data_IF_660187945964
#
_entry.id   IF_660187945964
#
_cell.length_a   1.000
_cell.length_b   1.000
_cell.length_c   1.000
_cell.angle_alpha   90.00
_cell.angle_beta   90.00
_cell.angle_gamma   90.00
#
_symmetry.space_group_name_H-M   'P 1'
#
loop_
_entity.id
_entity.type
_entity.pdbx_description
1 polymer ?
#
# COMPACT_ATOMS: atom_id res chain seq x y z
N UNK A 1 -8.87 13.65 0.46
CA UNK A 1 -9.58 14.43 -0.02
C UNK A 1 -8.79 15.22 -1.15
N UNK A 2 -9.70 14.80 -2.83
CA UNK A 2 -8.86 15.27 -4.10
C UNK A 2 -9.00 16.65 -4.02
N UNK A 3 -8.45 17.32 -5.16
CA UNK A 3 -8.28 18.83 -5.63
C UNK A 3 -9.86 19.82 -5.09
N UNK A 4 -10.76 18.50 -5.51
CA UNK A 4 -12.34 19.51 -5.57
C UNK A 4 -12.97 18.78 -4.14
N UNK A 5 -12.12 18.53 -3.11
CA UNK A 5 -12.80 17.90 -1.94
C UNK A 5 -13.76 16.69 -1.86
N UNK A 6 -13.58 15.74 -2.81
CA UNK A 6 -14.28 14.36 -2.59
C UNK A 6 -13.47 13.60 -2.30
N UNK A 7 -13.88 13.29 -0.95
CA UNK A 7 -13.14 11.58 -0.52
C UNK A 7 -12.80 10.64 -1.14
N UNK A 8 -11.69 10.82 -1.80
CA UNK A 8 -10.88 9.15 -2.21
C UNK A 8 -11.40 8.24 -1.78
N UNK A 9 -11.77 7.29 -2.09
CA UNK A 9 -11.57 5.99 -1.00
C UNK A 9 -11.03 4.83 -1.49
N UNK A 10 -10.01 4.13 -1.30
CA UNK A 10 -9.18 3.28 -1.55
C UNK A 10 -9.55 1.93 -0.56
N UNK A 11 -8.87 0.80 -1.39
CA UNK A 11 -9.24 -0.32 -0.67
C UNK A 11 -7.98 -0.99 -0.40
N UNK A 12 -7.70 -1.95 0.47
CA UNK A 12 -6.33 -2.24 0.82
C UNK A 12 -6.37 -3.83 -0.30
N UNK A 13 -5.32 -3.73 -1.08
CA UNK A 13 -5.13 -5.14 -1.82
C UNK A 13 -4.10 -6.16 -0.92
N UNK A 14 -3.34 -5.29 -0.04
CA UNK A 14 -2.52 -6.23 0.47
C UNK A 14 -1.38 -5.52 1.65
N UNK A 15 -1.36 -5.80 2.64
CA UNK A 15 -0.48 -5.41 3.66
C UNK A 15 0.80 -6.48 4.11
N UNK A 16 2.24 -5.81 4.26
CA UNK A 16 3.35 -6.50 4.98
C UNK A 16 3.94 -5.67 6.03
N UNK A 17 4.53 -6.77 6.63
CA UNK A 17 5.33 -5.64 7.99
C UNK A 17 6.75 -6.23 7.44
N UNK A 18 8.05 -5.15 7.15
CA UNK A 18 9.14 -5.27 7.24
C UNK A 18 10.18 -4.62 8.53
N UNK A 19 10.64 -6.23 8.99
CA UNK A 19 11.20 -6.36 10.10
C UNK A 19 12.59 -5.10 9.92
N UNK A 20 13.17 -5.29 8.77
CA UNK A 20 14.23 -4.44 8.23
C UNK A 20 14.13 -3.01 8.62
N UNK A 21 12.97 -2.31 8.04
CA UNK A 21 12.75 -1.04 8.80
C UNK A 21 12.27 -0.78 9.49
N UNK A 22 11.35 -1.70 10.22
CA UNK A 22 10.71 -1.56 11.49
C UNK A 22 9.29 -1.24 11.25
N UNK A 23 8.43 -1.09 9.97
CA UNK A 23 7.44 -0.47 9.18
C UNK A 23 6.14 -1.36 9.15
N UNK A 24 5.15 -0.96 8.61
CA UNK A 24 4.60 -2.08 7.57
C UNK A 24 3.99 -1.46 6.75
N UNK A 25 3.88 -1.88 5.28
CA UNK A 25 3.55 -1.20 4.08
C UNK A 25 2.21 -1.47 3.47
N UNK A 26 1.39 -0.96 2.88
CA UNK A 26 0.31 -1.41 2.30
C UNK A 26 -0.27 -0.59 1.07
N UNK A 27 -0.60 -1.66 0.18
CA UNK A 27 -0.45 -1.71 -0.88
C UNK A 27 -1.98 -1.62 -1.12
N UNK A 28 -2.64 -0.85 -1.71
CA UNK A 28 -4.02 -0.05 -2.18
C UNK A 28 -4.54 0.16 -3.42
N UNK A 29 -5.11 0.32 -4.00
CA UNK A 29 -6.16 0.55 -5.31
C UNK A 29 -7.53 1.00 -4.58
N UNK A 30 -7.44 2.33 -5.99
CA UNK A 30 -9.15 3.27 -5.95
C UNK A 30 -10.34 2.44 -5.66
N UNK A 31 -11.14 2.86 -4.68
CA UNK A 31 -12.30 2.03 -4.36
C UNK A 31 -13.06 2.29 -5.34
N UNK A 32 -13.76 1.19 -5.84
CA UNK A 32 -14.48 1.05 -7.13
C UNK A 32 -13.97 0.81 -8.51
N UNK A 33 -12.39 0.44 -8.57
CA UNK A 33 -11.82 0.19 -9.52
C UNK A 33 -12.89 -1.57 -10.26
N UNK A 34 -13.18 -1.81 -11.11
CA UNK A 34 -14.19 -2.79 -11.61
C UNK A 34 -12.67 -3.79 -11.91
N UNK A 35 -13.24 -5.35 -11.60
CA UNK A 35 -12.12 -6.18 -12.14
C UNK A 35 -11.99 -6.24 -13.66
N UNK A 36 -10.79 -6.25 -14.34
CA UNK A 36 -10.45 -6.07 -15.39
C UNK A 36 -9.73 -4.93 -15.99
N UNK A 37 -10.14 -3.80 -15.26
CA UNK A 37 -9.87 -2.70 -15.28
C UNK A 37 -8.24 -2.71 -14.98
N UNK A 38 -7.24 -1.94 -16.25
CA UNK A 38 -5.72 -1.74 -15.65
C UNK A 38 -5.69 -0.71 -14.58
N UNK A 39 -5.88 -0.87 -13.17
CA UNK A 39 -5.80 -0.51 -12.14
C UNK A 39 -4.13 0.31 -11.79
N UNK A 40 -3.43 1.24 -11.20
CA UNK A 40 -2.86 1.55 -10.80
C UNK A 40 -2.91 1.28 -9.52
N UNK A 41 -1.26 0.63 -8.59
CA UNK A 41 -1.17 -0.10 -7.40
C UNK A 41 -0.78 0.88 -6.82
N UNK A 42 -0.93 1.77 -5.99
CA UNK A 42 -0.43 2.62 -4.76
C UNK A 42 0.13 2.16 -3.60
N UNK A 43 1.33 2.26 -2.94
CA UNK A 43 1.60 1.93 -2.19
C UNK A 43 1.98 3.17 -0.61
N UNK A 44 1.72 2.31 0.34
CA UNK A 44 1.86 3.23 1.59
C UNK A 44 3.11 2.63 2.72
N UNK A 45 3.49 3.70 3.46
CA UNK A 45 3.65 3.19 4.99
C UNK A 45 3.19 3.42 5.68
N UNK A 46 2.64 2.30 6.88
CA UNK A 46 1.82 2.92 7.77
C UNK A 46 3.03 2.94 9.27
N UNK A 47 2.17 4.12 10.10
CA UNK A 47 2.78 4.17 11.01
C UNK A 47 1.68 4.69 11.71
N UNK A 48 1.92 3.44 13.17
CA UNK A 48 0.59 3.17 14.07
C UNK A 48 1.15 4.84 15.31
N UNK A 49 0.34 5.46 15.60
CA UNK A 49 0.30 6.67 16.15
C UNK A 49 0.25 5.91 17.70
N UNK A 50 1.01 7.21 18.48
CA UNK A 50 1.14 6.46 20.01
C UNK A 50 0.08 6.50 20.96
N UNK A 51 -1.71 6.84 20.26
CA UNK A 51 -2.47 6.22 20.84
C UNK A 51 -3.02 4.79 20.45
N UNK A 52 -2.57 4.13 19.53
CA UNK A 52 -2.57 2.92 19.05
C UNK A 52 -4.29 2.64 18.27
N UNK A 53 -5.23 3.64 18.24
CA UNK A 53 -6.51 3.75 17.45
C UNK A 53 -6.63 4.48 16.33
N UNK A 54 -5.22 4.67 15.44
CA UNK A 54 -5.26 5.11 14.60
C UNK A 54 -3.55 5.33 13.63
N UNK A 55 -3.52 5.18 12.89
CA UNK A 55 -2.60 5.37 12.00
C UNK A 55 -2.11 6.21 10.88
N UNK A 56 -0.84 6.50 10.33
CA UNK A 56 -0.68 7.91 9.49
C UNK A 56 -0.18 6.64 8.10
N UNK A 57 -0.69 7.15 7.01
CA UNK A 57 -0.26 6.82 5.84
C UNK A 57 1.07 7.42 5.09
N UNK A 58 2.12 7.33 5.20
CA UNK A 58 3.18 7.88 4.44
C UNK A 58 3.62 7.33 3.19
N UNK A 59 3.65 8.33 2.12
CA UNK A 59 4.39 7.82 0.70
C UNK A 59 6.13 7.14 1.36
N UNK A 60 5.96 6.31 0.20
CA UNK A 60 7.59 5.83 -0.04
C UNK A 60 8.58 6.65 -0.25
N UNK A 61 9.69 6.52 0.16
CA UNK A 61 10.52 8.30 0.18
C UNK A 61 12.09 7.38 -0.90
N UNK A 62 12.22 6.47 -0.13
CA UNK A 62 13.79 5.45 -0.67
C UNK A 62 13.60 4.55 -1.22
N UNK A 63 14.94 4.49 -2.60
CA UNK A 63 14.76 3.66 -3.61
C UNK A 63 14.49 1.88 -2.98
N UNK A 64 15.65 1.77 -1.77
CA UNK A 64 15.68 0.65 -1.06
C UNK A 64 14.28 -0.13 -0.37
N UNK A 65 13.36 0.92 -0.09
CA UNK A 65 12.10 0.70 0.20
C UNK A 65 11.02 0.13 -0.96
N UNK A 66 11.24 0.38 -1.62
CA UNK A 66 10.53 0.10 -3.18
C UNK A 66 11.52 -0.70 -3.81
N UNK A 67 12.74 -1.38 -4.08
CA UNK A 67 13.48 -2.64 -3.81
C UNK A 67 12.57 -3.44 -3.58
N UNK A 68 12.49 -3.12 -2.45
CA UNK A 68 11.93 -4.45 -1.00
C UNK A 68 10.45 -4.75 -1.50
N UNK A 69 9.87 -3.50 -1.69
CA UNK A 69 8.23 -3.71 -2.16
C UNK A 69 8.06 -4.58 -3.48
N UNK A 70 8.88 -4.05 -4.43
CA UNK A 70 8.79 -4.78 -5.59
C UNK A 70 8.82 -6.57 -5.59
N UNK A 71 10.09 -6.40 -4.77
CA UNK A 71 10.38 -7.93 -4.65
C UNK A 71 9.72 -8.95 -3.86
N UNK A 72 8.84 -8.25 -2.92
CA UNK A 72 7.62 -8.98 -1.96
C UNK A 72 6.20 -9.11 -2.83
N UNK A 73 6.13 -7.68 -3.47
CA UNK A 73 5.21 -8.01 -4.61
C UNK A 73 4.87 -8.96 -5.69
N UNK A 74 6.10 -9.24 -6.30
CA UNK A 74 7.05 -10.07 -7.35
C UNK A 74 6.83 -11.46 -7.21
N UNK A 75 6.84 -11.96 -5.46
CA UNK A 75 6.63 -12.70 -4.90
C UNK A 75 5.14 -13.43 -5.05
N UNK A 76 4.52 -12.39 -4.28
CA UNK A 76 2.63 -12.63 -3.90
C UNK A 76 1.86 -13.35 -5.52
N UNK A 77 2.78 -11.85 -6.52
CA UNK A 77 1.74 -12.26 -7.96
C UNK A 77 2.30 -13.95 -8.21
N UNK A 78 2.77 -14.12 -8.13
CA UNK A 78 4.32 -15.34 -8.64
C UNK A 78 3.12 -16.84 -7.96
N UNK A 79 2.91 -16.63 -6.73
CA UNK A 79 2.08 -17.62 -5.57
C UNK A 79 0.45 -17.50 -6.15
N UNK A 80 0.09 -16.64 -6.40
CA UNK A 80 -1.18 -16.03 -7.22
C UNK A 80 -1.30 -17.31 -8.47
N UNK A 81 -0.24 -16.93 -9.35
CA UNK A 81 -0.40 -17.52 -10.94
C UNK A 81 -0.14 -19.32 -10.62
N UNK A 82 -0.10 -19.90 -9.41
CA UNK A 82 -0.06 -21.52 -9.18
C UNK A 82 -1.46 -22.04 -8.80
#
# INVERSE_FOLDING_TARGET
>A
MDEQGNEQLYEILFTFDSDDYGKSYVFVYPAGASEGEEVELEVYSFIETETGEQGELKPIETEEEWDMIEEVLNTFLADEEE
#
